data_IF_262553296831
#
_entry.id   IF_262553296831
#
_cell.length_a   1.000
_cell.length_b   1.000
_cell.length_c   1.000
_cell.angle_alpha   90.00
_cell.angle_beta   90.00
_cell.angle_gamma   90.00
#
_symmetry.space_group_name_H-M   'P 1'
#
loop_
_entity.id
_entity.type
_entity.pdbx_description
1 polymer ?
#
# COMPACT_ATOMS: atom_id res chain seq x y z
N UNK A 1 -3.45 -86.79 10.89
CA UNK A 1 -3.26 -86.14 11.75
C UNK A 1 -4.27 -85.27 11.86
N UNK A 2 -5.38 -86.19 12.51
CA UNK A 2 -6.56 -85.25 12.88
C UNK A 2 -7.37 -84.46 11.69
N UNK A 3 -7.77 -84.90 10.82
CA UNK A 3 -9.45 -84.09 10.49
C UNK A 3 -10.57 -84.22 11.28
N UNK A 4 -11.33 -82.65 11.08
CA UNK A 4 -12.61 -82.59 10.99
C UNK A 4 -13.27 -81.55 10.95
N UNK A 5 -14.49 -80.94 10.03
CA UNK A 5 -15.54 -81.94 10.39
C UNK A 5 -16.21 -80.87 9.01
N UNK A 6 -16.98 -82.15 7.85
CA UNK A 6 -18.40 -82.06 7.74
C UNK A 6 -19.32 -81.34 8.15
N UNK A 7 -20.54 -80.92 6.81
CA UNK A 7 -20.94 -81.67 6.05
C UNK A 7 -21.90 -81.17 5.29
N UNK A 8 -21.86 -81.73 4.20
CA UNK A 8 -23.39 -81.76 3.37
C UNK A 8 -24.43 -80.60 3.11
N UNK A 9 -24.97 -80.28 1.64
CA UNK A 9 -25.97 -81.52 1.14
C UNK A 9 -26.30 -80.88 -0.59
N UNK A 10 -26.43 -81.78 -1.22
CA UNK A 10 -27.19 -82.25 -2.37
C UNK A 10 -27.65 -81.12 -3.35
N UNK A 11 -27.02 -81.58 -4.83
CA UNK A 11 -27.71 -82.53 -5.93
C UNK A 11 -29.05 -82.27 -6.27
N UNK A 12 -29.55 -81.85 -7.93
CA UNK A 12 -30.27 -81.89 -8.70
C UNK A 12 -30.61 -80.90 -9.68
N UNK A 13 -30.19 -81.52 -10.85
CA UNK A 13 -30.70 -82.06 -11.78
C UNK A 13 -31.90 -80.91 -12.11
N UNK A 14 -32.52 -80.78 -13.62
CA UNK A 14 -31.87 -81.13 -15.33
C UNK A 14 -32.47 -80.45 -16.02
N UNK A 15 -32.30 -80.60 -17.44
CA UNK A 15 -32.34 -80.48 -18.84
C UNK A 15 -32.99 -79.15 -19.20
N UNK A 16 -32.54 -78.39 -20.13
CA UNK A 16 -32.40 -78.31 -21.58
C UNK A 16 -33.73 -77.79 -21.96
N UNK A 17 -33.41 -76.64 -23.17
CA UNK A 17 -33.74 -76.47 -24.44
C UNK A 17 -33.30 -75.30 -25.21
N UNK A 18 -32.47 -75.40 -26.03
CA UNK A 18 -32.12 -74.07 -27.36
C UNK A 18 -33.33 -73.84 -28.18
N UNK A 19 -33.34 -73.10 -28.31
CA UNK A 19 -33.91 -72.06 -29.65
C UNK A 19 -33.72 -70.64 -29.83
N UNK A 20 -32.99 -70.12 -30.89
CA UNK A 20 -32.83 -69.08 -31.73
C UNK A 20 -33.67 -68.03 -31.66
N UNK A 21 -33.70 -66.92 -31.48
CA UNK A 21 -34.66 -65.84 -32.00
C UNK A 21 -33.60 -64.09 -31.54
N UNK A 22 -33.71 -63.41 -32.90
CA UNK A 22 -33.10 -62.31 -32.73
C UNK A 22 -34.33 -61.14 -31.37
N UNK A 23 -33.51 -60.34 -31.25
CA UNK A 23 -33.79 -59.05 -30.41
C UNK A 23 -32.94 -58.11 -30.38
N UNK A 24 -33.16 -56.87 -30.83
CA UNK A 24 -32.61 -55.71 -29.94
C UNK A 24 -31.23 -55.18 -29.82
N UNK A 25 -30.36 -54.58 -30.45
CA UNK A 25 -29.53 -54.01 -30.13
C UNK A 25 -29.99 -52.53 -29.63
N UNK A 26 -30.22 -52.37 -28.55
CA UNK A 26 -30.39 -51.21 -28.30
C UNK A 26 -29.01 -50.36 -27.72
N UNK A 27 -27.97 -49.84 -28.81
CA UNK A 27 -27.10 -49.17 -28.22
C UNK A 27 -27.17 -48.12 -27.90
N UNK A 28 -27.80 -47.68 -26.65
CA UNK A 28 -27.82 -46.69 -25.78
C UNK A 28 -26.52 -45.75 -26.15
N UNK A 29 -26.83 -44.57 -26.79
CA UNK A 29 -26.43 -43.48 -27.12
C UNK A 29 -25.78 -42.91 -25.76
N UNK A 30 -24.74 -43.14 -25.05
CA UNK A 30 -24.25 -42.14 -24.05
C UNK A 30 -24.37 -40.88 -24.12
N UNK A 31 -25.45 -40.41 -22.83
CA UNK A 31 -25.48 -39.14 -22.46
C UNK A 31 -23.81 -38.84 -22.98
N UNK A 32 -23.76 -37.43 -23.55
CA UNK A 32 -22.91 -36.60 -23.10
C UNK A 32 -22.27 -36.52 -21.48
N UNK A 33 -21.84 -36.89 -20.71
CA UNK A 33 -21.25 -36.86 -19.42
C UNK A 33 -21.18 -35.42 -18.99
N UNK A 34 -22.77 -35.11 -18.73
CA UNK A 34 -22.53 -33.52 -18.21
C UNK A 34 -21.43 -33.10 -16.95
N UNK A 35 -20.94 -31.74 -17.09
CA UNK A 35 -19.78 -31.31 -16.61
C UNK A 35 -20.55 -31.28 -14.95
N UNK A 36 -19.41 -32.15 -14.26
CA UNK A 36 -19.68 -31.77 -12.80
C UNK A 36 -19.97 -30.47 -12.24
N UNK A 37 -20.92 -30.79 -11.44
CA UNK A 37 -21.20 -29.32 -11.05
C UNK A 37 -21.12 -29.19 -9.35
N UNK A 38 -21.03 -28.62 -8.58
CA UNK A 38 -20.84 -27.75 -7.25
C UNK A 38 -21.52 -26.68 -6.90
N UNK A 39 -22.18 -27.13 -5.68
CA UNK A 39 -22.30 -26.00 -5.09
C UNK A 39 -21.74 -24.91 -4.28
N UNK A 40 -21.54 -23.38 -4.35
CA UNK A 40 -20.99 -22.36 -4.01
C UNK A 40 -21.55 -21.15 -3.54
N UNK A 41 -21.09 -20.42 -2.60
CA UNK A 41 -21.19 -19.32 -2.07
C UNK A 41 -19.61 -18.37 -2.47
N UNK A 42 -20.78 -17.23 -2.78
CA UNK A 42 -19.53 -16.33 -2.74
C UNK A 42 -19.60 -15.13 -1.36
N UNK A 43 -18.56 -14.36 -1.03
CA UNK A 43 -18.58 -13.37 0.16
C UNK A 43 -17.65 -12.10 -0.85
N UNK A 44 -17.77 -10.86 -1.15
CA UNK A 44 -17.06 -10.22 -1.35
C UNK A 44 -17.25 -8.85 -0.21
N UNK A 45 -15.79 -8.40 -0.18
CA UNK A 45 -16.04 -7.37 0.98
C UNK A 45 -14.62 -6.75 0.76
N UNK A 46 -14.21 -5.54 1.49
CA UNK A 46 -13.18 -4.85 1.83
C UNK A 46 -11.85 -5.25 3.28
N UNK A 47 -12.56 -5.76 4.00
CA UNK A 47 -12.15 -5.67 5.52
C UNK A 47 -12.38 -7.60 5.83
N UNK A 48 -13.15 -7.95 6.20
CA UNK A 48 -13.45 -9.09 6.48
C UNK A 48 -13.01 -10.57 6.20
N UNK A 49 -11.99 -10.41 5.26
CA UNK A 49 -10.39 -11.35 5.26
C UNK A 49 -9.23 -11.01 5.44
N UNK A 50 -8.65 -9.72 5.77
CA UNK A 50 -7.54 -10.24 6.41
C UNK A 50 -7.14 -9.68 7.36
N UNK A 51 -5.63 -10.68 7.59
CA UNK A 51 -5.29 -10.68 9.06
C UNK A 51 -4.10 -10.00 8.77
N UNK A 52 -3.59 -9.63 8.05
CA UNK A 52 -2.00 -8.97 8.07
C UNK A 52 -1.91 -8.29 6.82
N UNK A 53 -2.23 -7.20 6.13
CA UNK A 53 -2.06 -6.56 5.19
C UNK A 53 -3.02 -5.25 5.31
N UNK A 54 -2.77 -4.12 5.58
CA UNK A 54 -3.48 -3.11 6.28
C UNK A 54 -4.84 -2.24 5.40
N UNK A 55 -6.02 -3.41 4.93
CA UNK A 55 -7.18 -2.80 4.57
C UNK A 55 -7.75 -2.03 5.78
N UNK A 56 -7.28 -0.57 6.18
CA UNK A 56 -7.95 0.45 6.70
C UNK A 56 -9.44 0.86 6.85
N UNK A 57 -9.91 -0.09 6.46
CA UNK A 57 -11.09 0.17 5.70
C UNK A 57 -12.75 -0.72 6.68
N UNK A 58 -12.85 -1.42 7.36
CA UNK A 58 -13.88 -1.56 8.21
C UNK A 58 -14.50 -0.13 8.84
N UNK A 59 -15.41 0.07 9.54
CA UNK A 59 -16.25 1.33 9.98
C UNK A 59 -15.66 0.83 11.89
N UNK A 60 -14.67 -0.38 11.81
CA UNK A 60 -14.62 -0.32 13.43
C UNK A 60 -12.63 0.20 12.97
N UNK A 61 -12.31 0.72 11.82
CA UNK A 61 -10.97 0.85 11.59
C UNK A 61 -11.02 2.43 11.93
N UNK A 62 -10.34 3.27 12.70
CA UNK A 62 -10.17 4.44 12.97
C UNK A 62 -9.60 5.24 12.03
N UNK A 63 -9.24 4.34 10.77
CA UNK A 63 -8.47 5.46 9.60
C UNK A 63 -9.53 5.20 8.54
N UNK A 64 -10.62 4.54 8.22
CA UNK A 64 -11.74 4.76 7.45
C UNK A 64 -12.41 6.05 7.36
N UNK A 65 -12.66 6.67 6.51
CA UNK A 65 -13.96 7.41 5.75
C UNK A 65 -15.03 7.12 5.02
N UNK A 66 -16.04 8.14 5.48
CA UNK A 66 -17.34 7.95 4.79
C UNK A 66 -17.59 7.83 3.30
N UNK A 67 -17.68 6.73 2.69
CA UNK A 67 -17.66 6.70 1.14
C UNK A 67 -16.96 5.84 0.94
N UNK A 68 -16.14 5.10 1.80
CA UNK A 68 -14.94 4.74 0.50
C UNK A 68 -15.03 3.21 0.27
N UNK A 69 -16.29 2.67 0.65
CA UNK A 69 -16.71 1.03 0.56
C UNK A 69 -17.26 0.89 -0.89
N UNK A 70 -18.30 0.34 -0.72
CA UNK A 70 -18.77 -0.67 -2.23
C UNK A 70 -20.19 0.36 -2.30
N UNK A 71 -20.31 0.82 -2.92
CA UNK A 71 -21.38 1.48 -3.30
C UNK A 71 -22.13 0.67 -4.48
N UNK A 72 -21.89 0.29 -5.86
CA UNK A 72 -21.83 -0.33 -6.85
C UNK A 72 -21.06 -1.91 -6.82
N UNK A 73 -21.92 -2.87 -7.47
CA UNK A 73 -21.02 -4.05 -7.44
C UNK A 73 -21.32 -5.36 -8.59
N UNK A 74 -20.72 -5.97 -8.87
CA UNK A 74 -20.77 -6.52 -10.05
C UNK A 74 -19.46 -7.81 -10.12
N UNK A 75 -19.48 -9.20 -10.38
CA UNK A 75 -18.25 -10.37 -10.33
C UNK A 75 -18.78 -11.32 -11.19
N UNK A 76 -18.09 -11.37 -11.81
CA UNK A 76 -17.91 -12.43 -13.03
C UNK A 76 -17.14 -13.32 -12.69
N UNK A 77 -17.80 -14.71 -12.98
CA UNK A 77 -17.01 -16.08 -13.11
C UNK A 77 -17.09 -16.80 -14.55
N UNK A 78 -15.78 -16.63 -15.06
CA UNK A 78 -15.40 -17.07 -16.31
C UNK A 78 -15.15 -18.46 -16.65
N UNK A 79 -15.06 -19.24 -17.19
CA UNK A 79 -14.68 -20.33 -17.43
C UNK A 79 -13.77 -20.83 -18.16
N UNK A 80 -12.91 -21.76 -18.56
CA UNK A 80 -11.52 -22.02 -19.25
C UNK A 80 -11.90 -21.64 -20.57
N UNK A 81 -12.98 -21.65 -21.26
CA UNK A 81 -13.27 -21.57 -22.58
C UNK A 81 -13.28 -20.11 -22.77
N UNK A 82 -13.53 -19.09 -21.88
CA UNK A 82 -13.02 -17.39 -21.42
C UNK A 82 -15.43 -17.21 -21.77
N UNK A 83 -15.77 -18.19 -21.38
CA UNK A 83 -17.30 -17.57 -21.47
C UNK A 83 -17.51 -17.42 -20.20
N UNK A 84 -18.54 -16.44 -20.28
CA UNK A 84 -19.32 -16.16 -18.46
C UNK A 84 -20.25 -16.67 -18.15
N UNK A 85 -19.54 -17.76 -17.21
CA UNK A 85 -20.87 -18.91 -16.75
C UNK A 85 -21.55 -18.30 -15.69
N UNK A 86 -21.29 -17.70 -14.67
CA UNK A 86 -21.93 -16.32 -13.65
C UNK A 86 -21.88 -15.48 -13.39
N UNK A 87 -22.65 -14.05 -13.49
CA UNK A 87 -22.48 -12.95 -13.39
C UNK A 87 -23.37 -12.48 -12.45
N UNK A 88 -23.12 -11.67 -11.28
CA UNK A 88 -23.72 -11.50 -9.98
C UNK A 88 -23.61 -9.37 -10.26
N UNK A 89 -24.80 -9.00 -10.41
CA UNK A 89 -25.14 -7.41 -10.71
C UNK A 89 -26.26 -7.30 -9.30
N UNK A 90 -25.97 -7.53 -8.33
CA UNK A 90 -27.16 -6.93 -7.09
C UNK A 90 -27.37 -5.78 -7.18
N UNK A 91 -28.88 -5.19 -7.02
CA UNK A 91 -29.65 -4.13 -7.02
C UNK A 91 -29.24 -3.65 -5.66
N UNK A 92 -28.35 -2.70 -5.49
CA UNK A 92 -27.96 -2.46 -4.12
C UNK A 92 -28.43 -0.65 -3.82
N UNK A 93 -29.32 -0.62 -5.24
CA UNK A 93 -29.89 0.99 -4.94
C UNK A 93 -30.91 1.22 -3.79
N UNK A 94 -31.44 0.36 -3.12
CA UNK A 94 -32.59 0.25 -1.51
C UNK A 94 -31.35 0.35 -0.82
N UNK A 95 -30.21 -0.12 -0.90
CA UNK A 95 -29.50 -0.99 0.66
C UNK A 95 -28.85 0.79 0.99
N UNK A 96 -29.50 1.20 2.29
CA UNK A 96 -29.09 2.28 2.71
C UNK A 96 -27.26 2.36 3.05
N UNK A 97 -26.66 1.52 3.34
CA UNK A 97 -24.99 1.63 3.42
C UNK A 97 -24.56 1.82 1.71
N UNK A 98 -24.95 0.52 1.10
CA UNK A 98 -24.53 1.14 -0.19
C UNK A 98 -24.82 3.04 -1.29
N UNK A 99 -26.01 2.89 -1.11
CA UNK A 99 -26.48 4.98 -1.34
C UNK A 99 -25.54 5.31 -0.99
N UNK A 100 -24.49 5.26 0.49
CA UNK A 100 -23.56 6.23 0.69
C UNK A 100 -22.47 5.52 0.45
N UNK A 101 -22.18 4.31 -0.25
CA UNK A 101 -20.81 3.81 -0.81
C UNK A 101 -20.12 3.79 1.10
N UNK A 102 -21.22 2.90 1.99
CA UNK A 102 -20.89 2.43 3.45
C UNK A 102 -21.06 1.10 3.18
N UNK A 103 -21.40 0.39 2.05
CA UNK A 103 -21.09 -1.13 2.02
C UNK A 103 -20.33 -2.39 2.42
N UNK A 104 -19.95 -2.58 3.46
CA UNK A 104 -18.35 -3.56 3.42
C UNK A 104 -18.43 -4.37 3.05
N UNK A 105 -19.38 -5.11 2.93
CA UNK A 105 -19.31 -6.41 1.94
C UNK A 105 -20.85 -7.63 1.19
N UNK A 106 -20.78 -8.42 0.56
CA UNK A 106 -22.31 -8.27 -0.14
C UNK A 106 -21.89 -9.79 -0.48
N UNK A 107 -23.25 -10.84 0.24
CA UNK A 107 -22.96 -12.80 -0.21
C UNK A 107 -24.27 -12.95 -1.63
N UNK A 108 -23.30 -13.96 -2.09
CA UNK A 108 -24.53 -13.95 -3.16
C UNK A 108 -25.69 -14.77 -3.19
N UNK A 109 -25.56 -15.77 -1.52
CA UNK A 109 -26.44 -16.48 -1.37
C UNK A 109 -25.90 -17.70 -2.33
N UNK A 110 -26.14 -18.98 -2.36
CA UNK A 110 -26.00 -20.25 -2.78
C UNK A 110 -25.77 -20.57 -4.39
N UNK A 111 -25.32 -21.16 -5.39
CA UNK A 111 -25.53 -20.96 -7.05
C UNK A 111 -24.79 -22.23 -7.00
N UNK A 112 -24.66 -23.02 -8.34
CA UNK A 112 -24.25 -24.34 -8.87
C UNK A 112 -23.13 -23.63 -9.71
N UNK A 113 -22.00 -24.09 -10.02
CA UNK A 113 -21.25 -24.19 -11.12
C UNK A 113 -20.20 -25.27 -11.42
N UNK A 114 -19.43 -25.36 -12.89
CA UNK A 114 -19.29 -26.67 -13.27
C UNK A 114 -17.40 -26.55 -12.43
N UNK A 115 -17.28 -27.58 -12.18
CA UNK A 115 -15.78 -28.01 -11.88
C UNK A 115 -14.69 -27.39 -12.70
N UNK A 116 -13.70 -27.36 -12.38
CA UNK A 116 -12.32 -26.75 -12.55
C UNK A 116 -11.85 -25.57 -12.26
N UNK A 117 -10.95 -25.06 -13.50
CA UNK A 117 -10.66 -23.74 -13.20
C UNK A 117 -11.25 -23.25 -13.99
N UNK A 118 -11.45 -21.00 -13.24
CA UNK A 118 -12.07 -20.20 -13.53
C UNK A 118 -11.43 -18.91 -13.10
N UNK A 119 -11.94 -17.95 -13.90
CA UNK A 119 -11.39 -16.29 -13.56
C UNK A 119 -12.07 -15.89 -13.06
N UNK A 120 -11.84 -15.37 -11.75
CA UNK A 120 -12.57 -14.60 -11.41
C UNK A 120 -12.39 -13.03 -11.74
N UNK A 121 -13.76 -11.89 -12.02
CA UNK A 121 -13.35 -10.80 -12.12
C UNK A 121 -14.68 -9.99 -11.12
N UNK A 122 -13.74 -9.29 -10.31
CA UNK A 122 -14.97 -8.09 -9.31
C UNK A 122 -14.86 -7.10 -9.93
N UNK A 123 -15.56 -6.38 -9.85
CA UNK A 123 -15.67 -4.48 -9.62
C UNK A 123 -16.20 -4.24 -8.60
N UNK A 124 -16.00 -3.05 -7.64
CA UNK A 124 -17.31 -2.46 -7.05
C UNK A 124 -16.54 -0.35 -7.72
N UNK A 125 -17.32 -0.34 -7.83
CA UNK A 125 -17.62 1.71 -7.89
C UNK A 125 -17.45 1.99 -9.41
N UNK A 126 -16.87 1.03 -10.58
CA UNK A 126 -16.36 1.23 -11.56
C UNK A 126 -16.84 2.07 -12.00
N UNK A 127 -18.18 2.63 -12.48
CA UNK A 127 -18.86 3.97 -12.98
C UNK A 127 -17.92 4.95 -12.78
N UNK A 128 -17.30 5.19 -11.54
CA UNK A 128 -16.21 6.37 -11.00
C UNK A 128 -15.42 6.72 -12.26
N UNK A 129 -14.62 5.52 -12.41
CA UNK A 129 -13.99 5.65 -14.16
C UNK A 129 -14.31 6.28 -15.45
N UNK A 130 -15.70 5.96 -15.56
CA UNK A 130 -15.85 6.82 -16.87
C UNK A 130 -15.77 6.45 -18.08
N UNK A 131 -14.99 4.91 -18.15
CA UNK A 131 -14.33 3.87 -19.15
C UNK A 131 -15.11 3.86 -19.84
N UNK A 132 -15.26 3.40 -21.15
CA UNK A 132 -16.87 2.99 -21.82
C UNK A 132 -16.02 1.94 -22.08
N UNK A 133 -14.98 1.17 -22.57
CA UNK A 133 -14.63 -0.18 -22.75
C UNK A 133 -14.73 -1.00 -21.12
N UNK A 134 -14.45 -0.79 -20.00
CA UNK A 134 -14.87 -0.89 -19.19
C UNK A 134 -16.66 -1.16 -18.91
N UNK A 135 -17.09 -0.67 -19.06
CA UNK A 135 -18.48 -0.76 -19.41
C UNK A 135 -19.01 -1.28 -20.11
N UNK A 136 -18.74 -1.70 -21.42
CA UNK A 136 -19.15 -2.40 -22.26
C UNK A 136 -18.80 -3.69 -21.72
N UNK A 137 -17.85 -4.14 -21.12
CA UNK A 137 -17.18 -5.66 -20.74
C UNK A 137 -17.87 -5.84 -19.70
N UNK A 138 -18.33 -4.94 -18.29
CA UNK A 138 -19.20 -5.02 -17.54
C UNK A 138 -20.78 -5.09 -18.14
N UNK A 139 -21.36 -4.92 -19.51
CA UNK A 139 -22.48 -5.66 -19.96
C UNK A 139 -22.27 -6.83 -20.20
N UNK A 140 -21.69 -7.31 -20.30
CA UNK A 140 -21.62 -8.86 -20.75
C UNK A 140 -22.10 -10.05 -20.06
N UNK A 141 -23.07 -10.63 -20.94
CA UNK A 141 -23.76 -11.43 -20.35
C UNK A 141 -23.74 -12.35 -19.55
N UNK A 142 -24.25 -13.49 -19.11
CA UNK A 142 -24.00 -15.40 -18.95
C UNK A 142 -24.16 -15.47 -20.14
N UNK A 143 -23.40 -16.86 -20.69
CA UNK A 143 -23.20 -17.31 -22.16
C UNK A 143 -22.06 -16.90 -22.93
N UNK A 144 -21.69 -15.50 -22.68
CA UNK A 144 -21.30 -14.28 -23.42
C UNK A 144 -19.74 -14.54 -23.58
N UNK A 145 -18.77 -14.78 -24.51
CA UNK A 145 -17.19 -14.49 -24.32
C UNK A 145 -16.99 -12.88 -23.48
N UNK A 146 -16.27 -12.93 -22.42
CA UNK A 146 -15.75 -12.52 -21.57
C UNK A 146 -14.75 -11.94 -22.38
N UNK A 147 -14.44 -10.30 -22.68
CA UNK A 147 -13.25 -9.28 -23.34
C UNK A 147 -12.32 -9.55 -22.88
N UNK A 148 -10.70 -9.25 -22.93
CA UNK A 148 -9.09 -9.90 -21.88
C UNK A 148 -9.31 -8.16 -21.37
N UNK A 149 -9.35 -8.35 -20.13
CA UNK A 149 -9.38 -7.48 -19.13
C UNK A 149 -7.71 -7.57 -18.52
N UNK A 150 -7.27 -8.10 -18.45
CA UNK A 150 -6.20 -8.90 -17.33
C UNK A 150 -4.89 -7.97 -17.84
N UNK A 151 -4.48 -7.48 -19.24
CA UNK A 151 -3.50 -6.39 -19.63
C UNK A 151 -4.24 -4.73 -19.63
N UNK A 152 -5.63 -4.63 -18.96
CA UNK A 152 -6.43 -3.21 -19.15
C UNK A 152 -5.94 -1.86 -18.50
N UNK A 153 -5.76 -0.80 -18.73
CA UNK A 153 -5.53 0.33 -18.36
C UNK A 153 -6.68 1.28 -17.48
N UNK A 154 -6.65 1.72 -16.98
CA UNK A 154 -7.95 2.85 -16.42
C UNK A 154 -7.07 4.18 -15.97
N UNK A 155 -7.85 5.23 -16.02
CA UNK A 155 -7.73 6.54 -15.72
C UNK A 155 -8.50 6.85 -14.56
N UNK A 156 -7.79 7.38 -13.48
CA UNK A 156 -8.85 8.33 -12.67
C UNK A 156 -8.15 9.72 -12.12
N UNK A 157 -8.74 10.44 -12.02
CA UNK A 157 -8.09 12.26 -12.22
C UNK A 157 -8.34 11.89 -10.37
N UNK A 158 -6.86 12.19 -9.95
CA UNK A 158 -6.66 12.26 -8.50
C UNK A 158 -7.72 13.25 -7.88
N UNK A 159 -7.93 12.54 -6.44
CA UNK A 159 -8.43 13.48 -6.17
C UNK A 159 -9.76 14.06 -6.50
N UNK A 160 -10.88 12.73 -7.14
CA UNK A 160 -11.90 12.88 -7.77
C UNK A 160 -13.26 11.95 -6.84
N UNK A 161 -12.81 11.81 -5.53
CA UNK A 161 -13.54 10.91 -5.01
C UNK A 161 -14.44 12.21 -4.47
N UNK A 162 -15.95 12.07 -4.24
CA UNK A 162 -16.76 12.79 -3.95
C UNK A 162 -18.56 12.33 -4.15
N UNK A 163 -18.53 11.57 -3.00
CA UNK A 163 -19.74 10.60 -2.81
C UNK A 163 -21.20 11.67 -2.70
N UNK A 164 -21.54 12.86 -2.61
CA UNK A 164 -22.59 13.81 -2.66
C UNK A 164 -22.68 13.41 -4.16
N UNK A 165 -21.94 13.65 -4.84
CA UNK A 165 -21.84 13.90 -6.22
C UNK A 165 -21.83 12.14 -7.44
N UNK A 166 -22.09 11.00 -6.19
CA UNK A 166 -22.16 9.25 -6.90
C UNK A 166 -20.77 8.92 -6.96
N UNK A 167 -19.35 9.87 -6.79
CA UNK A 167 -18.03 9.31 -7.46
C UNK A 167 -17.18 8.89 -6.36
N UNK A 168 -17.33 7.81 -6.76
CA UNK A 168 -17.14 6.67 -4.81
C UNK A 168 -15.89 6.14 -5.68
N UNK A 169 -14.63 5.67 -4.36
CA UNK A 169 -13.47 4.98 -4.91
C UNK A 169 -13.56 3.66 -5.57
N UNK A 170 -13.24 3.39 -7.11
CA UNK A 170 -13.01 2.24 -8.09
C UNK A 170 -12.37 1.43 -7.14
N UNK A 171 -12.95 -0.19 -7.28
CA UNK A 171 -12.30 -1.32 -6.53
C UNK A 171 -11.82 -1.99 -8.02
N UNK A 172 -11.30 -2.94 -7.56
CA UNK A 172 -11.43 -4.47 -8.64
C UNK A 172 -10.68 -5.58 -7.77
N UNK A 173 -11.02 -6.52 -8.60
CA UNK A 173 -9.89 -7.73 -7.95
C UNK A 173 -10.46 -8.86 -9.11
N UNK A 174 -9.46 -9.89 -9.35
CA UNK A 174 -8.95 -10.94 -9.98
C UNK A 174 -8.08 -11.89 -10.04
N UNK A 175 -8.69 -13.05 -9.99
CA UNK A 175 -8.11 -14.24 -8.91
C UNK A 175 -8.55 -15.67 -10.20
N UNK A 176 -7.08 -16.40 -10.63
CA UNK A 176 -7.45 -17.67 -11.07
C UNK A 176 -7.80 -18.81 -10.03
N UNK A 177 -9.36 -19.27 -9.62
CA UNK A 177 -9.67 -20.30 -8.78
C UNK A 177 -10.00 -21.69 -9.38
N UNK A 178 -9.60 -22.45 -9.02
CA UNK A 178 -9.82 -24.01 -9.16
C UNK A 178 -11.65 -24.39 -8.30
N UNK A 179 -12.28 -24.70 -8.60
CA UNK A 179 -13.43 -25.00 -8.21
C UNK A 179 -13.68 -25.92 -7.40
N UNK A 180 -13.19 -26.90 -6.40
CA UNK A 180 -13.58 -28.33 -6.23
C UNK A 180 -14.50 -28.23 -5.32
N UNK A 181 -15.44 -27.29 -4.02
CA UNK A 181 -16.70 -27.11 -3.68
C UNK A 181 -16.27 -26.00 -2.86
N UNK A 182 -17.34 -25.22 -1.89
CA UNK A 182 -17.19 -24.64 -0.46
C UNK A 182 -17.09 -22.67 -1.09
N UNK A 183 -16.78 -22.16 -0.04
CA UNK A 183 -17.09 -20.34 0.06
C UNK A 183 -16.21 -20.08 -0.70
N UNK A 184 -16.22 -19.11 -1.61
CA UNK A 184 -14.81 -18.53 -2.26
C UNK A 184 -15.28 -16.78 -1.59
N UNK A 185 -14.11 -16.30 -0.65
CA UNK A 185 -13.99 -15.27 -0.70
C UNK A 185 -13.19 -14.07 -1.21
N UNK A 186 -14.11 -13.23 -1.87
CA UNK A 186 -13.06 -12.16 -3.32
C UNK A 186 -13.05 -10.60 -2.08
N UNK A 187 -12.20 -10.44 -2.33
CA UNK A 187 -11.15 -9.14 -1.29
C UNK A 187 -10.98 -8.43 -2.82
N UNK A 188 -12.21 -6.79 -2.56
CA UNK A 188 -12.04 -5.56 -3.36
C UNK A 188 -10.60 -4.87 -3.03
N UNK A 189 -10.07 -4.45 -3.41
CA UNK A 189 -8.64 -2.96 -3.82
C UNK A 189 -8.84 -2.33 -4.34
N UNK A 190 -9.01 -1.23 -3.53
CA UNK A 190 -9.02 0.28 -4.06
C UNK A 190 -7.98 0.37 -5.31
N UNK A 191 -8.37 1.12 -6.49
CA UNK A 191 -7.35 1.24 -7.58
C UNK A 191 -6.54 2.86 -6.53
N UNK A 192 -6.69 3.22 -6.22
CA UNK A 192 -6.18 4.39 -5.16
C UNK A 192 -5.47 4.54 -4.20
N UNK A 193 -4.55 5.41 -3.61
CA UNK A 193 -3.79 5.36 -2.28
C UNK A 193 -4.49 6.82 -1.30
N UNK A 194 -4.33 6.63 -0.12
CA UNK A 194 -4.64 7.60 0.85
C UNK A 194 -3.38 8.85 1.08
N UNK A 195 -3.37 10.27 0.94
CA UNK A 195 -2.06 10.82 1.34
C UNK A 195 -2.83 12.31 2.06
N UNK A 196 -2.15 12.05 3.15
CA UNK A 196 -2.34 13.58 3.98
C UNK A 196 -0.95 13.78 4.24
N UNK A 197 -0.95 15.80 4.27
CA UNK A 197 0.45 16.33 4.39
C UNK A 197 -0.25 17.53 5.46
N UNK A 198 0.96 17.15 6.27
CA UNK A 198 1.03 17.89 7.70
C UNK A 198 2.53 18.86 7.22
N UNK A 199 2.20 20.23 7.91
CA UNK A 199 3.34 20.99 7.61
C UNK A 199 3.49 21.38 9.07
N UNK A 200 4.22 21.82 10.01
CA UNK A 200 4.95 22.12 11.06
C UNK A 200 5.98 23.48 10.79
N UNK A 201 5.38 24.67 12.04
CA UNK A 201 6.66 25.15 11.67
C UNK A 201 7.31 25.17 12.72
N UNK A 202 8.89 24.90 13.07
CA UNK A 202 9.80 25.24 13.99
C UNK A 202 10.38 26.68 14.21
N UNK A 203 10.35 27.21 13.23
CA UNK A 203 10.80 28.80 13.20
C UNK A 203 10.72 29.75 14.38
N UNK A 204 11.38 31.09 14.63
CA UNK A 204 11.30 31.94 14.99
C UNK A 204 9.96 33.24 14.87
N UNK A 205 9.23 32.88 13.36
CA UNK A 205 8.58 33.99 13.11
C UNK A 205 7.56 33.32 12.32
N UNK A 206 5.95 34.04 11.94
CA UNK A 206 4.66 33.28 11.03
C UNK A 206 5.59 33.05 10.19
N UNK A 207 4.98 31.93 9.59
CA UNK A 207 5.09 31.44 7.94
C UNK A 207 3.81 31.19 7.49
N UNK A 208 3.44 31.88 6.57
CA UNK A 208 1.91 31.61 5.00
C UNK A 208 2.96 30.75 4.41
N UNK A 209 1.97 29.38 4.44
CA UNK A 209 2.07 28.49 3.04
C UNK A 209 0.96 28.75 1.96
N UNK A 210 1.40 29.93 1.37
CA UNK A 210 0.83 30.51 -0.27
C UNK A 210 0.26 29.44 -0.99
N UNK A 211 1.08 28.31 -1.13
CA UNK A 211 0.66 27.35 -1.87
C UNK A 211 1.89 25.58 -2.06
N UNK A 212 1.03 24.53 -1.88
CA UNK A 212 1.50 23.43 -1.78
C UNK A 212 1.26 22.69 -2.90
N UNK A 213 2.10 21.81 -3.30
CA UNK A 213 1.75 21.46 -4.76
C UNK A 213 2.75 20.20 -4.25
N UNK A 214 1.96 18.94 -5.05
CA UNK A 214 3.17 17.47 -5.45
C UNK A 214 2.78 17.07 -6.93
N UNK A 215 3.84 16.66 -7.29
CA UNK A 215 4.27 16.15 -8.45
C UNK A 215 4.93 15.15 -8.71
N UNK A 216 4.87 14.21 -9.95
CA UNK A 216 4.25 13.51 -10.97
C UNK A 216 3.47 12.46 -10.20
N UNK A 217 2.21 12.26 -10.60
CA UNK A 217 1.50 11.51 -10.07
C UNK A 217 1.09 10.54 -11.76
N UNK A 218 0.92 9.25 -11.78
CA UNK A 218 0.44 8.99 -12.69
C UNK A 218 -1.59 9.13 -13.19
N UNK A 219 -1.46 9.06 -14.15
CA UNK A 219 -3.16 9.29 -14.76
C UNK A 219 -3.82 8.25 -15.58
N UNK A 220 -3.29 6.83 -14.90
CA UNK A 220 -3.77 5.52 -15.03
C UNK A 220 -2.77 4.53 -14.10
N UNK A 221 -3.84 3.55 -14.29
CA UNK A 221 -3.09 2.67 -13.43
C UNK A 221 -3.56 1.26 -14.24
N UNK A 222 -3.07 -0.07 -13.77
CA UNK A 222 -3.42 -1.67 -14.13
C UNK A 222 -4.81 -1.49 -13.69
N UNK A 223 -6.07 -2.06 -14.45
CA UNK A 223 -7.10 -2.59 -13.64
C UNK A 223 -7.15 -2.90 -12.73
N UNK A 224 -6.20 -4.25 -12.97
CA UNK A 224 -6.35 -5.14 -11.55
C UNK A 224 -4.79 -4.93 -10.56
N UNK A 225 -4.43 -5.79 -9.65
CA UNK A 225 -3.12 -5.26 -8.79
C UNK A 225 -2.23 -6.47 -9.79
N UNK A 226 -1.22 -5.59 -10.01
CA UNK A 226 0.40 -6.38 -10.50
C UNK A 226 1.47 -6.31 -9.51
N UNK A 227 0.85 -5.62 -8.41
CA UNK A 227 2.22 -5.72 -7.25
C UNK A 227 2.85 -4.65 -7.48
N UNK A 228 3.52 -4.14 -6.01
CA UNK A 228 4.47 -3.14 -6.38
C UNK A 228 5.71 -2.36 -6.99
N UNK A 229 6.45 -3.94 -7.33
CA UNK A 229 6.73 -3.79 -8.78
C UNK A 229 6.87 -3.78 -9.97
N UNK A 230 5.50 -4.05 -10.29
CA UNK A 230 5.29 -3.58 -11.66
C UNK A 230 3.93 -2.83 -11.78
N UNK A 231 4.12 -1.23 -10.88
CA UNK A 231 3.66 -0.45 -11.05
C UNK A 231 3.96 0.63 -12.56
N UNK A 232 2.88 0.74 -13.09
CA UNK A 232 3.52 1.56 -14.39
C UNK A 232 3.95 2.99 -14.43
N UNK A 233 5.02 3.08 -14.87
CA UNK A 233 5.83 4.16 -14.55
C UNK A 233 5.61 5.44 -14.88
N UNK A 234 5.54 6.56 -14.57
CA UNK A 234 5.10 7.90 -14.61
C UNK A 234 5.72 8.92 -15.72
N UNK A 235 4.46 8.89 -16.69
CA UNK A 235 4.49 9.10 -17.95
C UNK A 235 4.39 10.69 -18.12
N UNK A 236 5.55 11.49 -18.78
CA UNK A 236 5.50 12.61 -19.32
C UNK A 236 5.40 13.37 -17.89
N UNK A 237 4.63 14.66 -17.98
CA UNK A 237 4.36 15.72 -16.61
C UNK A 237 3.22 15.18 -15.82
N UNK A 238 2.53 13.86 -15.86
CA UNK A 238 1.66 13.00 -14.82
C UNK A 238 0.38 14.26 -14.69
N UNK A 239 -0.40 14.06 -13.42
CA UNK A 239 -1.76 14.95 -12.79
C UNK A 239 -0.31 15.54 -11.63
N UNK A 240 -0.37 16.98 -11.01
CA UNK A 240 -0.21 17.45 -10.09
C UNK A 240 -1.46 17.65 -9.29
N UNK A 241 -1.30 17.72 -7.87
CA UNK A 241 -2.12 18.34 -6.88
C UNK A 241 -1.59 19.20 -6.58
N UNK A 242 -2.41 20.60 -7.12
CA UNK A 242 -1.70 21.55 -6.20
C UNK A 242 -2.96 22.32 -5.07
N UNK A 243 -2.67 23.08 -4.56
CA UNK A 243 -3.63 23.82 -3.16
C UNK A 243 -3.95 23.13 -2.33
N UNK A 244 -2.69 21.89 -1.81
CA UNK A 244 -2.76 21.10 -1.06
C UNK A 244 -3.26 21.64 0.29
N UNK A 245 -2.16 22.91 0.28
CA UNK A 245 -2.10 23.73 1.83
C UNK A 245 -2.23 25.12 1.23
N UNK A 246 -3.13 26.00 1.03
CA UNK A 246 -3.01 27.22 0.58
C UNK A 246 -3.90 28.10 1.56
N UNK A 247 -2.92 29.25 1.74
CA UNK A 247 -3.25 30.35 2.18
C UNK A 247 -3.22 30.25 3.90
N UNK A 248 -2.71 29.51 4.24
CA UNK A 248 -2.35 29.01 5.67
C UNK A 248 -1.34 29.62 6.12
N UNK A 249 -1.68 30.33 7.22
CA UNK A 249 -0.60 30.83 8.14
C UNK A 249 -0.30 30.57 9.42
N UNK A 250 0.83 30.01 9.70
CA UNK A 250 1.46 29.15 11.11
C UNK A 250 2.02 30.05 11.69
N UNK A 251 1.66 30.29 13.17
CA UNK A 251 2.80 31.10 14.05
C UNK A 251 3.70 31.17 14.13
N UNK A 252 5.04 31.63 15.05
CA UNK A 252 6.07 31.23 15.28
C UNK A 252 6.21 29.85 17.24
N UNK A 253 4.82 29.27 16.80
CA UNK A 253 5.06 27.78 18.35
C UNK A 253 5.03 26.53 17.39
N UNK A 254 5.66 26.05 17.65
CA UNK A 254 6.24 24.53 17.92
C UNK A 254 5.02 23.54 17.68
N UNK A 255 3.93 23.98 18.41
CA UNK A 255 2.72 22.91 18.66
C UNK A 255 1.82 23.35 17.44
N UNK A 256 2.28 24.38 16.50
CA UNK A 256 1.03 24.98 15.55
C UNK A 256 1.56 23.68 14.24
N UNK A 257 0.46 23.63 13.44
CA UNK A 257 0.37 22.90 12.46
C UNK A 257 -0.57 22.89 11.29
N UNK A 258 -0.25 22.98 10.18
CA UNK A 258 -1.51 22.76 9.32
C UNK A 258 -1.71 21.42 8.66
N UNK A 259 -2.62 20.89 8.39
CA UNK A 259 -2.46 19.50 7.66
C UNK A 259 -4.02 19.58 6.28
N UNK A 260 -3.75 18.87 5.69
CA UNK A 260 -4.58 18.91 4.41
C UNK A 260 -5.56 17.62 5.23
N UNK A 261 -6.65 17.81 4.37
CA UNK A 261 -8.25 16.85 3.95
C UNK A 261 -6.85 15.87 3.26
N UNK A 262 -7.58 14.45 3.66
CA UNK A 262 -7.09 12.98 2.63
C UNK A 262 -7.31 13.81 1.49
N UNK A 263 -6.19 13.21 0.54
CA UNK A 263 -6.26 13.35 -0.66
C UNK A 263 -5.90 11.82 -1.79
N UNK A 264 -6.71 11.55 -2.51
CA UNK A 264 -6.90 10.11 -3.05
C UNK A 264 -5.94 10.48 -4.40
N UNK A 265 -4.48 9.60 -4.72
CA UNK A 265 -3.96 9.48 -5.12
C UNK A 265 -3.27 8.32 -6.39
N UNK A 266 -2.99 8.47 -7.73
CA UNK A 266 -3.28 7.41 -8.28
C UNK A 266 -1.83 6.36 -7.98
N UNK A 267 -1.94 4.93 -8.01
CA UNK A 267 -0.56 4.23 -8.06
C UNK A 267 0.37 4.90 -9.06
N UNK A 268 1.67 5.29 -8.73
CA UNK A 268 2.87 6.28 -9.42
C UNK A 268 3.96 5.53 -8.88
N UNK A 269 5.06 5.32 -10.02
CA UNK A 269 6.48 5.42 -10.15
C UNK A 269 7.60 6.37 -10.82
N UNK A 270 7.84 7.02 -9.65
CA UNK A 270 8.68 7.79 -10.22
C UNK A 270 10.16 7.86 -10.03
N UNK A 271 11.49 7.69 -10.79
CA UNK A 271 12.79 7.06 -10.58
C UNK A 271 13.54 8.18 -9.61
N UNK A 272 13.22 9.23 -9.98
CA UNK A 272 13.89 10.66 -9.39
C UNK A 272 12.81 11.02 -7.82
N UNK A 273 11.63 10.36 -7.09
CA UNK A 273 11.10 10.64 -6.45
C UNK A 273 9.65 11.96 -6.99
N UNK A 274 8.77 12.23 -6.29
CA UNK A 274 7.94 12.89 -6.33
C UNK A 274 8.38 14.33 -5.67
N UNK A 275 7.89 15.38 -6.87
CA UNK A 275 8.41 16.53 -6.16
C UNK A 275 7.49 17.58 -5.61
N UNK A 276 7.80 18.43 -4.15
CA UNK A 276 6.93 18.75 -3.72
C UNK A 276 7.69 20.64 -3.59
N UNK A 277 6.70 20.93 -4.21
CA UNK A 277 7.08 22.53 -4.44
C UNK A 277 5.94 23.41 -3.44
N UNK A 278 7.06 24.36 -2.92
CA UNK A 278 6.23 25.09 -1.63
C UNK A 278 6.22 26.56 -2.16
N UNK A 279 5.24 27.07 -1.80
CA UNK A 279 5.29 28.98 -1.72
C UNK A 279 4.96 29.17 -0.44
N UNK A 280 5.63 30.29 0.27
CA UNK A 280 5.71 30.68 1.57
C UNK A 280 5.57 31.98 1.27
N UNK A 281 5.66 32.95 2.32
CA UNK A 281 6.09 34.10 2.81
C UNK A 281 6.09 34.18 4.63
N UNK A 282 7.04 34.28 5.33
CA UNK A 282 7.50 34.89 6.45
C UNK A 282 7.05 36.43 6.58
N UNK A 283 6.70 36.44 7.92
CA UNK A 283 6.18 37.45 8.32
C UNK A 283 6.84 37.74 9.63
N UNK A 284 7.13 39.13 9.91
CA UNK A 284 7.47 39.32 10.84
C UNK A 284 8.79 40.43 11.14
N UNK A 285 9.31 40.40 11.53
CA UNK A 285 11.31 40.87 11.74
C UNK A 285 12.51 40.14 11.72
N UNK A 286 12.58 39.19 10.70
CA UNK A 286 13.80 38.63 10.09
C UNK A 286 14.77 39.33 9.33
N UNK A 287 16.06 38.19 9.13
CA UNK A 287 17.00 38.79 8.44
C UNK A 287 17.31 38.56 6.82
N UNK A 288 16.47 37.41 6.83
CA UNK A 288 16.31 36.91 5.30
C UNK A 288 15.08 37.43 4.57
N UNK A 289 15.22 36.41 3.20
CA UNK A 289 13.90 37.25 2.24
C UNK A 289 12.39 36.74 2.32
N UNK A 290 11.56 37.57 2.86
CA UNK A 290 10.07 36.90 3.00
C UNK A 290 10.07 35.15 2.14
N UNK A 291 10.61 35.20 0.80
CA UNK A 291 10.82 33.61 0.58
C UNK A 291 11.23 32.68 0.67
N UNK A 292 12.38 32.92 1.23
CA UNK A 292 13.55 31.77 1.93
C UNK A 292 13.08 30.41 2.36
N UNK A 293 11.90 30.24 2.83
CA UNK A 293 11.39 29.24 3.04
C UNK A 293 10.63 28.07 1.84
N UNK A 294 10.70 28.77 0.46
CA UNK A 294 9.49 28.26 -0.26
C UNK A 294 11.05 27.75 -1.34
N UNK A 295 10.49 27.17 -2.12
CA UNK A 295 11.25 26.00 -3.10
C UNK A 295 10.76 24.84 -3.53
N UNK A 296 11.52 23.74 -3.99
CA UNK A 296 11.01 22.42 -4.01
C UNK A 296 12.39 21.52 -3.95
N UNK A 297 11.92 20.08 -3.16
CA UNK A 297 12.36 19.07 -3.34
C UNK A 297 11.77 18.24 -3.49
N UNK A 298 12.49 16.86 -3.62
CA UNK A 298 12.07 15.33 -4.25
C UNK A 298 11.93 14.60 -3.05
N UNK A 299 11.05 13.45 -3.22
CA UNK A 299 11.19 12.69 -2.46
C UNK A 299 12.35 11.64 -2.65
N UNK A 300 13.66 11.52 -1.49
CA UNK A 300 14.64 10.47 -2.15
C UNK A 300 14.09 8.88 -2.11
N UNK A 301 13.42 8.64 -0.65
CA UNK A 301 13.32 7.08 -0.64
C UNK A 301 11.89 6.58 -1.44
N UNK A 302 10.55 7.37 -1.17
CA UNK A 302 9.65 7.25 -1.92
C UNK A 302 9.63 7.29 -3.74
N UNK A 303 9.76 6.28 -4.20
CA UNK A 303 9.59 6.78 -5.61
C UNK A 303 8.80 5.58 -6.46
N UNK A 304 7.86 5.08 -5.59
CA UNK A 304 6.66 4.75 -5.74
C UNK A 304 5.64 4.93 -5.19
N UNK A 305 4.44 4.64 -4.91
CA UNK A 305 3.35 4.80 -4.64
C UNK A 305 2.10 3.54 -4.85
N UNK A 306 2.29 2.26 -4.45
CA UNK A 306 1.20 1.51 -4.70
C UNK A 306 0.00 1.62 -4.36
N UNK A 307 -1.64 1.48 -4.91
CA UNK A 307 -2.71 1.56 -4.73
C UNK A 307 -3.00 1.14 -3.20
N UNK A 308 -4.44 1.53 -2.97
CA UNK A 308 -4.89 1.17 -1.49
C UNK A 308 -3.88 1.31 -0.05
N UNK A 309 -2.95 2.10 -0.48
CA UNK A 309 -2.14 2.36 0.74
C UNK A 309 -2.43 3.79 1.19
N UNK A 310 -1.96 3.70 2.97
CA UNK A 310 -1.65 5.33 3.06
C UNK A 310 -0.40 6.02 3.29
N UNK A 311 -0.53 7.49 3.11
CA UNK A 311 0.59 7.86 3.21
C UNK A 311 0.41 9.01 3.98
N UNK A 312 1.30 9.18 4.74
CA UNK A 312 1.40 10.78 5.48
C UNK A 312 3.05 11.13 5.14
N UNK A 313 2.89 12.55 4.47
CA UNK A 313 3.92 13.69 4.45
C UNK A 313 3.77 14.95 5.37
N UNK A 314 5.31 14.51 6.04
CA UNK A 314 5.37 15.52 6.94
C UNK A 314 6.39 16.79 6.49
N UNK A 315 5.87 18.02 6.64
CA UNK A 315 7.04 18.92 6.22
C UNK A 315 7.27 19.69 8.05
N UNK A 316 9.36 20.08 8.00
CA UNK A 316 9.01 21.03 8.58
C UNK A 316 9.61 21.94 8.77
N UNK A 317 9.42 23.29 8.87
CA UNK A 317 10.31 24.11 8.80
C UNK A 317 11.02 24.69 9.43
N UNK A 318 12.44 24.08 9.75
CA UNK A 318 13.45 24.22 10.41
C UNK A 318 14.14 25.18 10.48
N UNK A 319 14.33 26.21 11.90
CA UNK A 319 15.60 27.41 11.42
C UNK A 319 16.95 27.07 11.85
N UNK A 320 17.38 25.28 11.60
CA UNK A 320 18.45 25.25 12.55
C UNK A 320 18.93 23.91 11.24
N UNK A 321 20.10 24.09 10.61
CA UNK A 321 20.77 23.23 9.98
C UNK A 321 21.81 22.19 10.70
N UNK A 322 21.75 21.11 10.78
CA UNK A 322 22.10 20.22 12.15
C UNK A 322 23.31 19.55 10.79
N UNK A 323 24.28 19.13 11.29
CA UNK A 323 25.74 18.33 10.76
C UNK A 323 26.11 17.17 11.58
N UNK A 324 26.25 15.75 11.13
CA UNK A 324 26.32 14.68 11.56
C UNK A 324 27.67 14.08 10.96
N UNK A 325 28.41 13.47 11.93
CA UNK A 325 29.47 12.60 11.79
C UNK A 325 28.84 11.22 11.35
N UNK A 326 29.15 10.37 10.89
CA UNK A 326 29.04 9.07 10.76
C UNK A 326 29.84 7.87 10.80
N UNK A 327 29.82 7.18 11.59
CA UNK A 327 30.87 5.99 11.58
C UNK A 327 30.27 4.61 11.92
N UNK A 328 30.85 3.44 10.47
CA UNK A 328 30.13 2.04 10.69
C UNK A 328 31.53 1.41 10.69
N UNK A 329 30.75 0.46 11.36
CA UNK A 329 32.06 -0.45 11.57
C UNK A 329 31.74 -2.14 11.04
N UNK A 330 31.96 -3.16 10.73
CA UNK A 330 32.08 -4.36 9.89
C UNK A 330 32.60 -5.08 10.62
N UNK A 331 31.97 -5.73 11.90
CA UNK A 331 32.93 -6.64 12.70
C UNK A 331 33.41 -7.91 11.68
N UNK A 332 34.29 -8.68 12.00
CA UNK A 332 34.65 -9.60 10.88
C UNK A 332 34.58 -10.43 11.93
N UNK A 333 34.38 -12.03 11.19
CA UNK A 333 34.47 -12.89 11.89
C UNK A 333 35.86 -13.61 12.46
N UNK A 334 36.02 -12.77 13.63
CA UNK A 334 37.26 -13.32 14.50
C UNK A 334 38.48 -12.87 14.01
N UNK A 335 38.06 -11.18 14.23
CA UNK A 335 38.87 -9.96 14.09
C UNK A 335 38.94 -8.89 14.72
N UNK A 336 39.65 -7.75 14.94
CA UNK A 336 39.21 -6.46 15.17
C UNK A 336 38.14 -6.06 14.16
N UNK A 337 37.32 -5.46 14.45
CA UNK A 337 36.13 -4.43 13.70
C UNK A 337 37.07 -3.44 13.10
N UNK A 338 36.99 -3.66 11.30
CA UNK A 338 37.07 -2.42 10.03
C UNK A 338 36.05 -1.41 10.01
N UNK A 339 36.49 -0.25 10.03
CA UNK A 339 36.01 0.99 10.02
C UNK A 339 35.49 1.40 8.54
N UNK A 340 34.35 0.71 8.40
CA UNK A 340 33.69 0.58 6.66
C UNK A 340 32.85 1.79 6.18
N UNK A 341 32.42 2.49 7.22
CA UNK A 341 32.09 4.08 6.87
C UNK A 341 32.47 4.91 7.57
N UNK A 342 33.07 6.18 7.30
CA UNK A 342 33.64 6.98 7.61
C UNK A 342 33.31 8.58 7.15
N UNK A 343 32.27 9.10 7.12
CA UNK A 343 31.60 10.65 6.83
C UNK A 343 32.04 11.64 8.13
N UNK A 344 32.70 12.96 7.90
CA UNK A 344 32.47 13.92 8.85
C UNK A 344 31.89 15.16 8.14
N UNK A 345 30.66 15.78 8.63
CA UNK A 345 29.76 16.83 8.13
C UNK A 345 28.95 16.62 7.41
N UNK A 346 28.08 15.51 7.43
CA UNK A 346 26.86 15.19 6.68
C UNK A 346 25.59 16.23 7.19
N UNK A 347 24.86 16.70 6.51
CA UNK A 347 23.90 17.27 6.35
C UNK A 347 22.47 17.30 5.55
N UNK A 348 22.75 15.81 5.39
CA UNK A 348 21.54 15.42 4.37
C UNK A 348 20.75 14.66 5.39
N UNK A 349 21.05 14.60 6.34
CA UNK A 349 20.55 13.24 7.75
C UNK A 349 20.23 11.92 6.93
N UNK A 350 20.93 11.85 5.76
CA UNK A 350 20.48 9.96 5.43
C UNK A 350 22.18 9.44 5.64
N UNK A 351 21.99 8.71 6.66
CA UNK A 351 23.21 8.02 7.08
C UNK A 351 23.31 6.49 6.44
N UNK A 352 24.36 6.04 5.35
CA UNK A 352 24.67 4.89 4.85
C UNK A 352 25.55 3.90 5.58
N UNK A 353 25.34 3.37 6.01
CA UNK A 353 26.76 2.00 6.55
C UNK A 353 26.85 1.21 6.00
N UNK A 354 27.86 0.88 5.60
CA UNK A 354 28.65 0.21 4.88
C UNK A 354 28.81 -1.22 5.34
N UNK A 355 27.84 -2.61 4.85
CA UNK A 355 28.14 -3.91 5.37
C UNK A 355 27.28 -4.06 6.63
N UNK A 356 26.76 -2.85 6.95
CA UNK A 356 25.88 -2.86 8.40
C UNK A 356 26.82 -3.29 9.71
N UNK A 357 26.08 -3.83 10.90
CA UNK A 357 27.00 -4.08 11.62
C UNK A 357 26.64 -3.05 12.72
N UNK A 358 27.82 -2.93 14.06
CA UNK A 358 27.56 -1.48 14.53
C UNK A 358 27.91 -0.25 13.84
N UNK A 359 27.30 0.87 14.48
CA UNK A 359 28.01 2.29 14.07
C UNK A 359 27.66 3.31 15.47
N UNK A 360 28.05 4.65 15.12
CA UNK A 360 28.22 5.64 15.71
C UNK A 360 28.24 6.93 14.64
N UNK A 361 26.95 8.01 15.02
CA UNK A 361 26.68 8.58 14.37
C UNK A 361 27.31 10.17 15.73
N UNK A 362 27.50 11.03 15.46
CA UNK A 362 28.50 11.88 16.51
C UNK A 362 27.58 13.10 15.64
N UNK A 363 26.83 13.99 16.40
CA UNK A 363 26.57 15.04 16.78
C UNK A 363 27.73 16.51 16.46
N UNK A 364 27.49 16.69 15.03
CA UNK A 364 29.23 17.43 14.70
C UNK A 364 28.67 19.32 14.73
N UNK A 365 27.75 19.33 14.43
CA UNK A 365 27.72 20.51 14.37
C UNK A 365 25.85 21.72 14.40
N UNK A 366 25.49 22.52 14.85
CA UNK A 366 24.23 22.79 15.07
C UNK A 366 24.07 24.06 14.67
N UNK A 367 23.20 24.79 13.67
CA UNK A 367 23.61 26.21 13.39
C UNK A 367 22.11 26.73 12.71
N UNK A 368 21.50 28.08 13.28
CA UNK A 368 20.38 28.90 13.30
C UNK A 368 20.66 29.23 11.99
N UNK A 369 19.78 28.89 11.01
CA UNK A 369 19.80 29.27 9.68
C UNK A 369 19.24 30.71 9.49
N UNK A 370 18.28 31.35 10.15
CA UNK A 370 18.29 32.57 11.16
C UNK A 370 19.27 33.50 11.43
N UNK A 371 19.72 33.49 12.18
CA UNK A 371 20.90 33.93 13.04
C UNK A 371 22.32 33.99 12.70
N UNK A 372 22.30 32.63 11.39
CA UNK A 372 23.42 32.64 10.88
C UNK A 372 24.48 32.03 11.81
N UNK A 373 24.17 31.57 13.28
CA UNK A 373 25.27 31.48 14.50
C UNK A 373 25.09 29.73 14.74
N UNK A 374 26.16 29.60 14.99
CA UNK A 374 26.46 28.28 15.37
C UNK A 374 26.33 27.81 16.99
N UNK A 375 25.57 27.44 16.86
CA UNK A 375 25.14 26.73 19.00
C UNK A 375 26.60 25.53 18.91
N UNK A 376 26.91 25.48 20.59
CA UNK A 376 27.90 24.69 20.95
C UNK A 376 27.30 23.25 21.07
N UNK A 377 26.96 21.85 20.86
CA UNK A 377 26.13 21.40 20.18
C UNK A 377 26.55 20.36 21.75
N UNK A 378 27.45 20.36 22.65
CA UNK A 378 27.40 20.34 24.31
C UNK A 378 27.29 20.94 25.07
N UNK A 379 26.33 21.88 24.74
CA UNK A 379 25.87 22.48 25.94
C UNK A 379 24.18 22.18 25.74
N UNK A 380 23.87 21.82 24.90
CA UNK A 380 22.34 21.32 24.36
C UNK A 380 22.26 19.86 25.15
N UNK A 381 20.90 19.68 25.38
CA UNK A 381 20.09 18.33 25.43
C UNK A 381 19.75 17.84 24.31
N UNK A 382 20.22 16.43 23.98
CA UNK A 382 20.02 15.47 23.16
C UNK A 382 19.18 14.54 23.40
N UNK A 383 18.10 13.90 22.60
CA UNK A 383 17.04 12.72 22.70
C UNK A 383 16.86 11.97 21.63
N UNK A 384 16.32 11.17 21.61
CA UNK A 384 15.59 10.10 20.80
C UNK A 384 14.06 10.34 20.70
N UNK A 385 13.23 10.27 19.78
CA UNK A 385 12.06 10.09 20.14
C UNK A 385 11.29 8.62 19.70
N UNK A 386 11.91 7.77 20.98
CA UNK A 386 11.73 6.10 20.84
C UNK A 386 10.14 5.62 20.05
N UNK A 387 9.21 6.52 19.92
CA UNK A 387 7.88 6.36 19.96
C UNK A 387 7.67 6.27 18.33
N UNK A 388 8.55 7.11 17.81
CA UNK A 388 9.08 7.52 16.03
C UNK A 388 9.82 6.55 15.65
N UNK A 389 10.45 5.68 16.09
CA UNK A 389 11.65 5.12 15.22
C UNK A 389 11.06 4.28 14.58
N UNK A 390 10.87 4.26 13.30
CA UNK A 390 10.46 3.09 11.96
C UNK A 390 11.60 2.10 11.94
N UNK A 391 11.33 1.00 11.86
CA UNK A 391 12.27 -0.09 11.54
C UNK A 391 11.20 -1.41 10.60
N UNK A 392 10.22 -0.89 10.24
CA UNK A 392 9.39 -2.05 9.66
C UNK A 392 9.93 -2.82 9.04
N UNK A 393 11.21 -2.06 8.27
CA UNK A 393 11.88 -3.33 7.37
C UNK A 393 13.29 -4.02 8.51
N UNK A 394 13.14 -3.97 9.73
CA UNK A 394 14.05 -5.11 10.53
C UNK A 394 15.33 -4.62 10.32
N UNK A 395 15.68 -3.30 9.81
CA UNK A 395 17.35 -2.73 9.59
C UNK A 395 18.17 -2.81 10.33
N UNK A 396 17.12 -2.51 11.49
CA UNK A 396 17.83 -2.12 13.44
C UNK A 396 18.15 -3.31 13.91
N UNK A 397 19.19 -3.63 14.45
CA UNK A 397 18.82 -4.49 15.65
C UNK A 397 19.29 -3.83 17.02
N UNK A 398 18.13 -4.38 17.93
CA UNK A 398 18.14 -3.59 19.15
C UNK A 398 17.06 -1.87 19.10
N UNK A 399 17.90 -1.38 20.31
CA UNK A 399 17.56 0.05 20.12
C UNK A 399 18.08 1.12 19.94
N UNK A 400 18.03 1.88 19.93
CA UNK A 400 19.43 3.28 19.94
C UNK A 400 19.43 3.64 21.13
N UNK A 401 20.40 4.00 21.29
CA UNK A 401 20.85 4.63 22.41
C UNK A 401 21.23 6.07 21.99
N UNK A 402 21.48 7.52 22.85
CA UNK A 402 22.12 8.60 23.09
C UNK A 402 23.02 9.13 24.26
N UNK A 403 23.31 9.15 23.90
CA UNK A 403 24.93 9.53 25.56
C UNK A 403 25.83 10.71 24.71
N UNK A 404 25.48 12.01 25.54
CA UNK A 404 25.77 13.54 25.05
C UNK A 404 25.56 13.83 23.43
N UNK A 405 26.21 13.85 22.54
CA UNK A 405 26.48 14.23 21.31
C UNK A 405 26.16 12.51 20.51
N UNK A 406 26.62 11.28 20.90
CA UNK A 406 26.77 10.10 20.24
C UNK A 406 25.70 9.42 20.39
N UNK A 407 25.27 9.17 19.12
CA UNK A 407 23.95 8.02 19.17
C UNK A 407 24.57 6.67 18.65
N UNK A 408 24.54 5.61 19.00
CA UNK A 408 25.00 4.62 18.57
C UNK A 408 23.83 2.99 18.59
N UNK A 409 23.91 2.57 17.88
CA UNK A 409 23.24 1.28 17.27
C UNK A 409 23.98 -0.04 16.63
N UNK A 410 22.98 -0.78 15.64
CA UNK A 410 23.58 -1.53 15.05
C UNK A 410 22.38 -2.39 14.16
N UNK A 411 22.76 -2.47 12.65
CA UNK A 411 22.58 -2.51 11.72
C UNK A 411 22.97 -4.12 11.34
N UNK A 412 21.73 -4.72 10.81
CA UNK A 412 21.81 -6.44 9.91
C UNK A 412 23.01 -5.95 8.95
N UNK A 413 23.63 -7.10 8.42
CA UNK A 413 24.67 -6.92 7.84
C UNK A 413 24.23 -7.63 6.30
N UNK A 414 23.04 -7.79 6.24
CA UNK A 414 22.65 -8.88 4.65
C UNK A 414 21.08 -8.12 4.44
N UNK A 415 21.36 -6.68 4.60
CA UNK A 415 19.81 -5.88 4.10
C UNK A 415 20.37 -5.51 2.61
N UNK A 416 19.07 -5.68 2.21
CA UNK A 416 18.82 -4.64 0.45
C UNK A 416 18.89 -3.26 0.64
N UNK A 417 19.72 -3.01 -0.63
CA UNK A 417 20.09 -1.40 -0.59
C UNK A 417 18.32 -0.74 -0.83
N UNK A 418 17.14 -1.06 -0.89
CA UNK A 418 15.74 -0.65 -0.67
C UNK A 418 15.63 -0.31 1.21
N UNK A 419 16.28 -1.51 1.95
CA UNK A 419 15.38 -1.02 3.42
C UNK A 419 16.14 0.09 4.02
N UNK A 420 15.01 0.83 4.82
CA UNK A 420 15.80 1.93 5.61
C UNK A 420 15.24 2.15 7.04
N UNK A 421 15.71 2.62 8.22
CA UNK A 421 15.03 2.95 9.32
C UNK A 421 15.06 4.87 9.58
N UNK A 422 14.30 4.76 9.94
CA UNK A 422 14.13 6.71 10.48
C UNK A 422 13.69 6.88 11.86
N UNK A 423 14.71 7.85 12.30
CA UNK A 423 14.46 8.06 14.38
C UNK A 423 14.09 9.37 13.40
N UNK A 424 13.51 9.98 15.30
CA UNK A 424 13.28 11.45 15.35
C UNK A 424 14.52 11.82 16.33
N UNK A 425 15.64 12.89 16.32
CA UNK A 425 16.39 13.44 17.32
C UNK A 425 16.04 14.18 17.50
N UNK A 426 16.06 14.70 18.90
CA UNK A 426 15.14 16.03 19.36
C UNK A 426 16.47 16.67 20.11
N UNK A 427 16.37 17.85 19.76
CA UNK A 427 17.85 18.82 20.83
C UNK A 427 16.70 20.00 21.75
N UNK A 428 16.85 20.12 22.91
CA UNK A 428 16.32 21.30 24.06
C UNK A 428 17.20 22.22 23.78
N UNK A 429 17.43 23.31 23.88
CA UNK A 429 18.32 24.69 24.04
C UNK A 429 17.96 24.96 25.67
N UNK A 430 18.56 24.73 26.65
CA UNK A 430 17.97 25.15 28.22
C UNK A 430 17.64 26.61 28.12
N UNK A 431 17.72 27.58 27.03
CA UNK A 431 17.56 29.09 26.92
C UNK A 431 16.48 29.06 26.08
N UNK A 432 16.58 28.31 24.75
CA UNK A 432 15.21 27.99 23.94
C UNK A 432 14.08 27.74 24.80
N UNK A 433 13.14 28.36 24.26
CA UNK A 433 11.42 27.60 24.74
C UNK A 433 10.58 26.46 23.68
N UNK A 434 11.79 26.00 23.13
CA UNK A 434 10.69 24.85 22.15
C UNK A 434 11.77 23.81 22.20
N UNK A 435 11.40 22.41 21.72
CA UNK A 435 11.75 21.64 21.14
C UNK A 435 12.32 21.34 19.59
N UNK A 436 13.77 21.30 19.04
CA UNK A 436 13.84 21.06 17.15
C UNK A 436 13.50 19.70 17.48
N UNK A 437 13.27 19.16 16.27
CA UNK A 437 12.90 17.62 15.89
C UNK A 437 13.78 17.51 14.36
N UNK A 438 14.50 16.49 14.38
CA UNK A 438 15.72 16.24 13.25
C UNK A 438 15.38 14.53 12.70
N UNK A 439 14.54 14.19 11.57
CA UNK A 439 14.91 13.12 10.75
C UNK A 439 15.40 13.01 10.34
N UNK A 440 16.39 11.51 10.68
CA UNK A 440 17.77 11.13 10.50
C UNK A 440 17.34 9.89 10.37
N UNK A 441 17.29 10.04 9.00
CA UNK A 441 17.32 8.45 7.88
C UNK A 441 18.76 7.46 7.79
N UNK A 442 18.71 6.14 7.95
CA UNK A 442 20.15 4.94 7.91
C UNK A 442 19.31 4.40 6.75
N UNK A 443 20.70 4.22 6.02
CA UNK A 443 20.57 3.47 5.33
C UNK A 443 21.53 2.18 5.25
N UNK A 444 21.16 0.80 4.61
CA UNK A 444 22.50 0.00 4.20
C UNK A 444 22.82 0.23 3.11
N UNK A 445 24.13 -0.07 2.87
CA UNK A 445 25.03 0.35 1.68
C UNK A 445 25.67 -1.00 1.21
N UNK A 446 25.67 -1.47 0.55
CA UNK A 446 26.23 -2.87 0.00
C UNK A 446 28.29 -2.69 -0.14
N UNK A 447 28.96 -3.76 0.32
CA UNK A 447 30.23 -3.24 0.56
C UNK A 447 30.67 -3.65 -1.00
N UNK A 448 30.31 -4.33 -1.89
CA UNK A 448 30.47 -4.10 -2.89
C UNK A 448 30.05 -3.69 -4.28
N UNK A 449 29.21 -2.24 -3.46
CA UNK A 449 28.61 -1.20 -4.73
C UNK A 449 29.95 -0.51 -4.86
#
# INVERSE_FOLDING_TARGET
MKERLNYHNTLWAVFFSVFLAFGCVSGEKGSPDLPETVEVDLQVGISNASQSLQTKASKNDKDALDGEQINSLVVFIVNASNTVEKKFKPDLSTDPDAQTGELESWTSGTFTLTKGTKQIYAFANWESLNDAALNTAIGTEEGQQMPDLLSKTVSWTSNSFDPDNNKFLPMSFSETWTVSSGKKTIRLIRLVSRLKVTVKNETEHEITINNLEIKPFNTSSHLFDKGEDNILPTAGDGWSIESILQNETLSADDTQKASSDWIYINESKEDKGFEVVLATTSIGNFSHADNQHSGSKRTSFVKRIPRNHIWNLNLVFASYELTLGIKGENPPIGGYPDVTTNIDGDKSLVCGIIGGGPFTITIKGLKSLEENKELNVNDLTWSIDNSIVNNDDGLLVGDLSIKGTEITGRMIGAATDTQTATFILEVRNPDAKRTLSFTVTLKFVDIFE
#
